data_IF_391107022322
#
_entry.id   IF_391107022322
#
_cell.length_a   1.000
_cell.length_b   1.000
_cell.length_c   1.000
_cell.angle_alpha   90.00
_cell.angle_beta   90.00
_cell.angle_gamma   90.00
#
_symmetry.space_group_name_H-M   'P 1'
#
loop_
_entity.id
_entity.type
_entity.pdbx_description
1 polymer ?
#
# COMPACT_ATOMS: atom_id res chain seq x y z
N UNK A 1 52.45 -65.35 -22.19
CA UNK A 1 52.33 -66.14 -20.94
C UNK A 1 52.74 -64.96 -20.00
N UNK A 2 52.39 -64.15 -18.79
CA UNK A 2 51.31 -65.34 -17.29
C UNK A 2 49.82 -64.97 -17.84
N UNK A 3 49.11 -65.29 -16.89
CA UNK A 3 47.90 -64.84 -16.10
C UNK A 3 47.99 -64.16 -14.50
N UNK A 4 47.13 -62.96 -14.63
CA UNK A 4 46.70 -62.17 -13.66
C UNK A 4 45.15 -62.24 -13.66
N UNK A 5 43.99 -62.40 -12.91
CA UNK A 5 43.22 -62.87 -12.48
C UNK A 5 42.82 -61.13 -11.65
N UNK A 6 41.83 -61.10 -11.89
CA UNK A 6 40.98 -59.95 -11.36
C UNK A 6 40.09 -59.95 -9.75
N UNK A 7 40.69 -59.36 -9.03
CA UNK A 7 39.64 -59.27 -7.45
C UNK A 7 38.94 -58.23 -7.57
N UNK A 8 37.64 -57.98 -7.21
CA UNK A 8 36.92 -57.35 -7.11
C UNK A 8 37.05 -56.96 -5.32
N UNK A 9 37.18 -55.58 -5.24
CA UNK A 9 36.82 -55.11 -3.92
C UNK A 9 35.58 -53.56 -4.03
N UNK A 10 34.69 -54.39 -3.51
CA UNK A 10 33.66 -52.95 -3.25
C UNK A 10 33.97 -52.56 -2.31
N UNK A 11 34.27 -51.47 -2.19
CA UNK A 11 34.19 -50.25 -1.39
C UNK A 11 32.73 -49.70 -1.02
N UNK A 12 32.31 -49.78 0.24
CA UNK A 12 30.92 -49.30 0.43
C UNK A 12 31.46 -48.14 1.12
N UNK A 13 31.36 -46.87 0.65
CA UNK A 13 31.21 -45.58 0.66
C UNK A 13 29.81 -44.93 1.96
N UNK A 14 30.03 -45.01 3.07
CA UNK A 14 28.88 -45.21 4.19
C UNK A 14 28.92 -43.43 4.25
N UNK A 15 28.57 -42.76 3.40
CA UNK A 15 28.37 -41.09 3.60
C UNK A 15 27.38 -41.36 4.82
N UNK A 16 28.29 -40.64 5.54
CA UNK A 16 27.47 -40.48 7.18
C UNK A 16 26.83 -39.05 6.82
N UNK A 17 25.71 -38.62 6.75
CA UNK A 17 25.08 -37.37 7.07
C UNK A 17 25.05 -36.79 7.93
N UNK A 18 26.39 -35.95 8.31
CA UNK A 18 26.29 -35.44 9.37
C UNK A 18 25.49 -34.05 9.10
N UNK A 19 24.31 -34.06 9.74
CA UNK A 19 23.49 -32.68 9.79
C UNK A 19 24.26 -31.59 10.51
N UNK A 20 25.06 -30.86 9.51
CA UNK A 20 25.18 -29.42 9.89
C UNK A 20 24.13 -28.39 9.62
N UNK A 21 23.09 -28.25 10.72
CA UNK A 21 21.98 -27.94 10.97
C UNK A 21 22.91 -26.63 11.88
N UNK A 22 23.15 -26.20 10.71
CA UNK A 22 23.92 -24.46 11.53
C UNK A 22 22.71 -23.84 12.17
N UNK A 23 22.56 -24.05 13.75
CA UNK A 23 21.55 -23.08 14.35
C UNK A 23 22.03 -21.67 15.01
N UNK A 24 21.35 -21.19 13.56
CA UNK A 24 21.58 -19.75 13.93
C UNK A 24 21.10 -19.28 15.13
N UNK A 25 21.47 -19.41 15.75
CA UNK A 25 21.50 -18.83 17.47
C UNK A 25 21.32 -17.19 17.06
N UNK A 26 19.68 -16.51 16.91
CA UNK A 26 19.15 -15.43 17.42
C UNK A 26 19.82 -15.04 18.53
N UNK A 27 20.82 -14.44 18.63
CA UNK A 27 21.00 -13.87 19.89
C UNK A 27 20.33 -12.55 19.97
N UNK A 28 19.28 -12.62 20.46
CA UNK A 28 18.59 -11.04 20.84
C UNK A 28 19.89 -10.16 21.87
N UNK A 29 20.91 -9.56 21.04
CA UNK A 29 21.67 -8.64 21.58
C UNK A 29 20.35 -7.53 22.27
N UNK A 30 20.37 -7.68 23.61
CA UNK A 30 18.87 -6.75 24.17
C UNK A 30 20.02 -5.58 24.59
N UNK A 31 20.53 -5.01 23.03
CA UNK A 31 20.24 -3.27 23.21
C UNK A 31 19.98 -2.81 24.30
N UNK A 32 20.41 -2.48 25.40
CA UNK A 32 20.51 -1.16 25.75
C UNK A 32 20.27 0.13 24.93
N UNK A 33 19.01 0.20 24.65
CA UNK A 33 19.04 1.34 23.40
C UNK A 33 19.17 3.04 24.34
N UNK A 34 19.18 2.85 25.38
CA UNK A 34 19.12 4.50 26.05
C UNK A 34 18.43 5.34 25.76
N UNK A 35 17.34 5.00 25.65
CA UNK A 35 16.31 5.73 25.38
C UNK A 35 16.86 7.86 26.32
N UNK A 36 17.35 8.27 25.44
CA UNK A 36 17.98 9.52 25.53
C UNK A 36 16.72 10.54 25.40
N UNK A 37 15.31 10.10 25.67
CA UNK A 37 14.38 10.80 25.17
C UNK A 37 12.99 10.52 26.43
N UNK A 38 12.71 12.03 27.11
CA UNK A 38 12.10 11.96 28.35
C UNK A 38 11.02 10.73 28.37
N UNK A 39 11.81 9.86 29.51
CA UNK A 39 10.78 8.76 29.72
C UNK A 39 9.13 8.35 29.82
N UNK A 40 8.68 9.91 30.30
CA UNK A 40 7.83 9.91 30.87
C UNK A 40 6.84 10.70 29.57
N UNK A 41 7.70 10.80 28.26
CA UNK A 41 6.58 11.64 27.18
C UNK A 41 6.26 10.60 26.67
N UNK A 42 4.74 10.98 26.03
CA UNK A 42 4.26 10.07 25.38
C UNK A 42 4.54 9.33 23.91
N UNK A 43 4.88 8.57 23.42
CA UNK A 43 5.13 8.10 22.11
C UNK A 43 4.04 7.53 21.32
N UNK A 44 4.03 8.29 19.73
CA UNK A 44 3.28 7.77 18.65
C UNK A 44 3.68 7.06 17.69
N UNK A 45 2.60 5.94 16.92
CA UNK A 45 3.15 5.53 15.78
C UNK A 45 2.70 5.37 14.71
N UNK A 46 2.80 5.73 13.62
CA UNK A 46 2.05 5.85 12.24
C UNK A 46 2.92 5.02 11.49
N UNK A 47 1.85 3.82 11.00
CA UNK A 47 1.90 2.84 10.21
C UNK A 47 0.78 3.39 8.92
N UNK A 48 2.25 3.18 7.94
CA UNK A 48 1.87 3.74 6.63
C UNK A 48 1.70 2.11 5.50
N UNK A 49 0.79 2.30 4.69
CA UNK A 49 0.71 0.75 4.10
C UNK A 49 0.49 1.35 2.76
N UNK A 50 1.89 1.87 1.84
CA UNK A 50 1.74 2.06 0.44
C UNK A 50 1.34 0.92 -0.47
N UNK A 51 -0.09 0.93 -0.52
CA UNK A 51 0.08 -0.68 -0.94
C UNK A 51 -0.50 -0.78 -2.60
N UNK A 52 -0.75 -1.96 -2.86
CA UNK A 52 -0.09 -2.45 -4.64
C UNK A 52 0.65 -1.90 -5.19
N UNK A 53 1.52 -1.26 -4.33
CA UNK A 53 2.59 -0.67 -5.06
C UNK A 53 3.89 -1.61 -4.88
N UNK A 54 4.70 -1.85 -6.22
CA UNK A 54 5.99 -2.52 -6.46
C UNK A 54 7.06 -2.18 -7.25
N UNK A 55 8.47 -2.72 -6.31
CA UNK A 55 10.00 -2.04 -6.41
C UNK A 55 10.36 -0.76 -7.74
N UNK A 56 9.59 -1.51 -8.66
CA UNK A 56 9.91 -0.26 -9.85
C UNK A 56 9.35 0.52 -9.96
N UNK A 57 8.52 1.05 -9.54
CA UNK A 57 7.51 2.55 -9.76
C UNK A 57 7.99 3.58 -8.63
N UNK A 58 8.82 2.89 -7.73
CA UNK A 58 9.95 4.16 -7.06
C UNK A 58 10.77 4.52 -8.09
N UNK A 59 11.62 3.76 -8.75
CA UNK A 59 12.22 3.98 -10.05
C UNK A 59 11.32 5.09 -10.85
N UNK A 60 10.09 4.72 -10.95
CA UNK A 60 9.12 5.45 -11.86
C UNK A 60 9.26 6.64 -11.37
N UNK A 61 8.75 6.97 -9.70
CA UNK A 61 8.38 8.22 -9.40
C UNK A 61 9.97 9.11 -9.11
N UNK A 62 10.96 8.75 -9.51
CA UNK A 62 12.14 9.36 -9.53
C UNK A 62 12.19 9.99 -10.73
N UNK A 63 11.74 9.40 -11.52
CA UNK A 63 11.81 10.17 -13.24
C UNK A 63 10.78 10.86 -13.73
N UNK A 64 9.03 10.45 -13.23
CA UNK A 64 8.39 11.26 -12.84
C UNK A 64 8.45 12.42 -11.81
N UNK A 65 9.04 13.24 -12.33
CA UNK A 65 9.58 14.15 -11.42
C UNK A 65 8.36 15.55 -11.52
N UNK A 66 8.43 16.69 -10.75
CA UNK A 66 7.15 17.84 -11.09
C UNK A 66 7.98 18.45 -12.30
N UNK A 67 6.79 18.60 -13.59
CA UNK A 67 7.28 19.38 -14.30
C UNK A 67 6.83 21.13 -14.08
N UNK A 68 6.53 21.02 -13.15
CA UNK A 68 6.78 22.50 -13.11
C UNK A 68 8.48 22.78 -12.19
N UNK A 69 8.97 22.01 -11.84
CA UNK A 69 10.20 21.64 -11.04
C UNK A 69 10.34 22.60 -9.78
N UNK A 70 8.71 23.58 -9.21
CA UNK A 70 9.18 23.96 -8.39
C UNK A 70 8.70 23.09 -6.39
N UNK A 71 9.03 21.92 -6.87
CA UNK A 71 9.58 20.66 -6.06
C UNK A 71 10.69 19.97 -5.89
N UNK A 72 11.86 20.37 -6.04
CA UNK A 72 12.87 19.38 -5.91
C UNK A 72 12.57 18.68 -4.32
N UNK A 73 13.73 17.98 -4.86
CA UNK A 73 13.43 16.74 -3.44
C UNK A 73 14.74 16.04 -3.72
N UNK A 74 15.97 15.81 -2.99
CA UNK A 74 16.86 14.78 -3.23
C UNK A 74 16.62 13.54 -2.52
N UNK A 75 16.35 12.90 -3.08
CA UNK A 75 16.28 11.17 -2.43
C UNK A 75 17.23 10.05 -2.99
N UNK A 76 17.94 9.60 -1.47
CA UNK A 76 18.82 9.10 -1.97
C UNK A 76 17.82 7.71 -2.06
N UNK A 77 18.59 6.42 -2.71
CA UNK A 77 18.13 5.44 -3.74
C UNK A 77 18.15 4.14 -3.00
N UNK A 78 17.23 3.84 -2.34
CA UNK A 78 16.73 2.36 -2.07
C UNK A 78 14.95 2.35 -1.83
N UNK A 79 14.45 1.93 -2.91
CA UNK A 79 13.12 2.12 -2.71
C UNK A 79 11.94 1.34 -3.49
N UNK A 80 11.05 0.68 -3.36
CA UNK A 80 9.82 0.32 -1.93
C UNK A 80 8.53 -0.58 -2.46
N UNK A 81 7.46 -1.14 -1.37
CA UNK A 81 6.24 -1.18 -2.02
C UNK A 81 6.08 -3.12 -2.23
N UNK A 82 5.06 -3.99 -1.96
CA UNK A 82 3.24 -4.09 -1.95
C UNK A 82 1.97 -4.62 -2.49
N UNK A 83 1.29 -5.07 -2.33
CA UNK A 83 -0.16 -5.26 -2.69
C UNK A 83 -1.24 -6.00 -2.26
N UNK A 84 -2.56 -5.73 -2.25
CA UNK A 84 -3.42 -6.43 -1.53
C UNK A 84 -4.81 -6.75 -1.95
N UNK A 85 -5.97 -7.52 -1.25
CA UNK A 85 -7.36 -7.68 -1.47
C UNK A 85 -8.56 -7.56 -0.62
N UNK A 86 -9.42 -7.51 -1.55
CA UNK A 86 -10.80 -7.21 -0.88
C UNK A 86 -11.21 -7.82 0.42
N UNK A 87 -12.42 -6.97 1.02
CA UNK A 87 -13.72 -7.62 1.92
C UNK A 87 -14.65 -6.80 1.61
N UNK A 88 -15.83 -7.09 1.58
CA UNK A 88 -17.25 -6.33 1.72
C UNK A 88 -17.92 -6.79 2.69
N UNK A 89 -17.90 -5.41 3.54
CA UNK A 89 -19.05 -5.66 4.82
C UNK A 89 -20.48 -5.23 4.84
N UNK A 90 -21.36 -5.80 4.40
CA UNK A 90 -22.65 -5.57 5.00
C UNK A 90 -23.50 -5.52 6.03
N UNK A 91 -23.67 -4.64 6.45
CA UNK A 91 -24.25 -4.18 7.60
C UNK A 91 -24.51 -2.92 8.25
N UNK A 92 -25.48 -3.02 8.99
CA UNK A 92 -26.15 -1.54 9.39
C UNK A 92 -25.05 -0.76 10.70
N UNK A 93 -24.01 -0.13 10.92
CA UNK A 93 -23.59 -0.20 11.79
C UNK A 93 -24.27 1.00 12.92
N UNK A 94 -24.29 0.70 13.30
CA UNK A 94 -25.02 1.86 15.01
C UNK A 94 -23.81 2.28 15.43
N UNK A 95 -23.71 3.58 14.92
CA UNK A 95 -22.86 4.57 15.38
C UNK A 95 -23.07 5.15 16.94
N UNK A 96 -23.13 4.30 17.84
CA UNK A 96 -24.01 4.58 19.37
C UNK A 96 -23.14 5.98 19.81
N UNK A 97 -22.14 6.57 19.61
CA UNK A 97 -21.01 7.77 19.88
C UNK A 97 -20.48 8.52 18.44
N UNK A 98 -20.73 8.65 17.80
CA UNK A 98 -19.73 8.75 16.32
C UNK A 98 -20.33 9.28 15.29
N UNK A 99 -19.97 10.76 14.99
CA UNK A 99 -20.33 11.52 13.88
C UNK A 99 -20.08 10.63 12.54
N UNK A 100 -21.02 10.87 11.60
CA UNK A 100 -20.93 10.02 9.88
C UNK A 100 -20.63 11.23 9.62
N UNK A 101 -19.37 11.02 8.22
CA UNK A 101 -19.07 11.58 7.21
C UNK A 101 -19.07 10.83 5.85
N UNK A 102 -20.17 11.08 4.88
CA UNK A 102 -19.84 10.86 4.00
C UNK A 102 -19.77 11.34 2.55
N UNK A 103 -18.94 12.51 2.86
CA UNK A 103 -18.30 13.14 1.97
C UNK A 103 -17.27 14.31 2.30
N UNK A 104 -16.43 14.68 1.71
CA UNK A 104 -15.43 15.73 1.95
C UNK A 104 -15.55 17.24 2.81
N UNK A 105 -16.92 17.60 2.57
CA UNK A 105 -17.57 18.75 2.81
C UNK A 105 -17.81 18.44 4.60
N UNK A 106 -18.14 17.01 4.95
CA UNK A 106 -18.72 16.77 6.11
C UNK A 106 -17.58 16.73 7.37
N UNK A 107 -16.69 15.96 6.55
CA UNK A 107 -14.91 16.30 7.02
C UNK A 107 -14.43 17.44 7.41
N UNK A 108 -14.72 18.65 6.50
CA UNK A 108 -14.38 20.00 7.00
C UNK A 108 -14.77 20.56 8.25
N UNK A 109 -16.56 20.20 7.99
CA UNK A 109 -17.43 20.94 9.01
C UNK A 109 -17.19 20.04 10.37
N UNK A 110 -16.94 18.51 10.22
CA UNK A 110 -16.39 17.94 11.44
C UNK A 110 -15.05 18.60 11.94
N UNK A 111 -13.99 18.83 10.88
CA UNK A 111 -13.03 19.48 11.31
C UNK A 111 -13.42 21.05 12.48
N UNK A 112 -13.55 21.79 11.15
CA UNK A 112 -14.16 23.09 11.83
C UNK A 112 -14.95 23.13 13.42
N UNK A 113 -15.43 22.28 13.65
CA UNK A 113 -16.86 21.82 15.03
C UNK A 113 -15.27 21.83 15.84
N UNK A 114 -14.51 20.61 15.60
CA UNK A 114 -13.54 20.18 16.74
C UNK A 114 -12.63 20.89 16.64
N UNK A 115 -12.18 21.92 16.03
CA UNK A 115 -10.69 22.57 16.08
C UNK A 115 -10.21 23.14 17.37
N UNK A 116 -10.80 23.26 18.16
CA UNK A 116 -10.10 23.35 19.54
C UNK A 116 -10.40 22.19 20.52
N UNK A 117 -11.09 21.40 20.63
CA UNK A 117 -10.92 20.09 21.40
C UNK A 117 -9.70 19.08 20.91
N UNK A 118 -10.43 18.83 19.72
CA UNK A 118 -9.66 17.36 18.69
C UNK A 118 -10.43 16.29 18.79
N UNK A 119 -11.50 16.27 19.27
CA UNK A 119 -11.95 15.20 19.81
C UNK A 119 -12.69 14.67 18.57
N UNK A 120 -12.09 13.16 18.53
CA UNK A 120 -12.42 12.17 17.31
C UNK A 120 -12.60 10.56 17.07
N UNK A 121 -13.93 11.29 17.11
CA UNK A 121 -15.52 10.35 17.33
C UNK A 121 -16.39 10.43 15.76
N UNK A 122 -15.14 10.27 15.24
CA UNK A 122 -15.60 10.34 13.39
C UNK A 122 -15.76 8.91 12.75
N UNK A 123 -16.62 8.80 11.75
CA UNK A 123 -16.96 7.57 11.17
C UNK A 123 -17.01 8.19 9.57
N UNK A 124 -16.24 7.64 8.64
CA UNK A 124 -15.72 8.04 7.36
C UNK A 124 -16.09 6.95 6.41
N UNK A 125 -17.48 7.20 5.90
CA UNK A 125 -17.73 6.08 4.95
C UNK A 125 -18.31 7.22 3.16
N UNK A 126 -17.24 7.05 2.42
CA UNK A 126 -17.22 7.91 1.13
C UNK A 126 -17.47 7.56 -0.35
N UNK A 127 -17.85 6.19 -0.32
CA UNK A 127 -18.52 4.97 -1.10
C UNK A 127 -18.92 3.81 -0.69
N UNK A 128 -19.81 2.74 -1.40
CA UNK A 128 -20.19 1.36 -0.49
C UNK A 128 -19.30 0.12 -0.56
N UNK A 129 -18.35 0.95 -1.59
CA UNK A 129 -17.32 -0.15 -2.13
C UNK A 129 -15.79 0.32 -1.72
N UNK A 130 -14.68 -0.07 -2.10
CA UNK A 130 -13.30 0.79 -1.93
C UNK A 130 -13.52 2.31 -2.88
N UNK A 131 -13.06 3.01 -2.48
CA UNK A 131 -13.00 5.01 -3.42
C UNK A 131 -12.45 4.48 -4.24
N UNK A 132 -13.19 5.79 -4.96
CA UNK A 132 -12.44 5.83 -6.44
C UNK A 132 -11.35 6.02 -6.43
N UNK A 133 -10.50 5.75 -7.85
CA UNK A 133 -9.26 5.95 -8.05
C UNK A 133 -8.66 7.43 -7.82
N UNK A 134 -7.60 7.76 -7.56
CA UNK A 134 -7.36 9.23 -7.90
C UNK A 134 -7.09 9.92 -9.18
N UNK A 135 -6.86 9.14 -10.26
CA UNK A 135 -6.64 9.50 -11.69
C UNK A 135 -8.57 10.27 -11.96
N UNK A 136 -9.21 9.10 -11.71
CA UNK A 136 -11.02 9.79 -11.43
C UNK A 136 -11.15 11.01 -11.05
N UNK A 137 -10.97 10.73 -9.75
CA UNK A 137 -11.42 11.69 -9.16
C UNK A 137 -11.40 13.01 -9.22
N UNK A 138 -9.50 13.06 -9.78
CA UNK A 138 -9.08 14.00 -10.33
C UNK A 138 -10.22 14.58 -11.50
N UNK A 139 -10.08 13.80 -12.31
CA UNK A 139 -11.13 14.27 -13.36
C UNK A 139 -12.19 15.25 -13.32
N UNK A 140 -13.03 13.99 -12.10
CA UNK A 140 -13.96 14.86 -11.79
C UNK A 140 -13.94 15.95 -11.26
N UNK A 141 -13.33 16.17 -10.14
CA UNK A 141 -12.84 17.59 -9.61
C UNK A 141 -12.47 18.43 -10.94
N UNK A 142 -11.64 18.75 -12.05
CA UNK A 142 -11.73 19.32 -12.52
C UNK A 142 -12.51 19.51 -13.80
N UNK A 143 -14.18 18.31 -13.33
CA UNK A 143 -15.12 19.10 -14.25
C UNK A 143 -16.42 19.81 -13.26
N UNK A 144 -15.85 19.53 -11.98
CA UNK A 144 -17.21 20.60 -10.82
C UNK A 144 -16.11 20.18 -9.33
N UNK A 145 -15.83 21.34 -9.39
CA UNK A 145 -15.23 21.79 -8.13
C UNK A 145 -15.65 21.95 -6.76
N UNK A 146 -15.76 20.90 -6.09
CA UNK A 146 -16.65 20.66 -4.58
C UNK A 146 -15.96 20.25 -3.96
N UNK A 147 -16.48 20.43 -2.67
CA UNK A 147 -16.09 19.49 -1.52
C UNK A 147 -17.20 18.32 -1.09
N UNK A 148 -18.27 18.81 -2.07
CA UNK A 148 -19.38 17.33 -1.71
C UNK A 148 -18.77 16.22 -2.83
N UNK A 149 -18.09 15.65 -2.46
CA UNK A 149 -17.50 14.41 -2.80
C UNK A 149 -16.64 13.32 -2.07
N UNK A 150 -16.08 12.60 -2.88
CA UNK A 150 -14.67 11.84 -2.01
C UNK A 150 -13.62 12.63 -1.84
N UNK A 151 -13.35 12.10 -0.51
CA UNK A 151 -11.88 12.99 0.12
C UNK A 151 -10.57 12.51 -0.63
N UNK A 152 -9.65 13.06 -0.89
CA UNK A 152 -8.34 12.28 -1.00
C UNK A 152 -7.57 12.06 -0.18
N UNK A 153 -6.74 10.46 -0.02
CA UNK A 153 -6.14 10.60 1.42
C UNK A 153 -5.38 11.79 2.46
N UNK A 154 -4.95 12.84 1.33
CA UNK A 154 -4.08 13.70 1.98
C UNK A 154 -5.01 14.79 2.67
N UNK A 155 -5.90 14.94 2.17
CA UNK A 155 -7.28 15.39 2.57
C UNK A 155 -7.43 14.84 4.16
N UNK A 156 -7.75 13.75 3.98
CA UNK A 156 -8.22 12.84 5.44
C UNK A 156 -7.32 12.78 6.11
N UNK A 157 -5.47 12.34 6.17
CA UNK A 157 -4.58 13.04 6.56
C UNK A 157 -4.49 14.17 7.57
N UNK A 158 -4.41 14.70 6.40
CA UNK A 158 -4.36 16.55 7.32
C UNK A 158 -5.56 16.73 8.27
N UNK A 159 -6.64 16.23 8.36
CA UNK A 159 -7.70 16.44 9.01
C UNK A 159 -7.38 15.47 10.37
N UNK A 160 -7.16 14.40 10.42
CA UNK A 160 -7.49 13.62 10.87
C UNK A 160 -6.33 13.90 11.97
N UNK A 161 -4.44 14.39 11.20
CA UNK A 161 -3.86 14.65 12.21
C UNK A 161 -3.92 15.93 12.64
N UNK A 162 -4.84 17.02 12.22
CA UNK A 162 -4.79 18.26 13.25
C UNK A 162 -6.18 17.94 14.03
N UNK A 163 -6.51 16.76 14.12
CA UNK A 163 -7.41 16.69 15.18
C UNK A 163 -6.56 15.85 16.51
N UNK A 164 -5.67 15.09 15.97
CA UNK A 164 -4.59 14.62 16.83
C UNK A 164 -3.82 15.57 17.33
N UNK A 165 -3.29 16.93 16.74
CA UNK A 165 -2.84 17.85 18.15
C UNK A 165 -3.52 18.22 18.38
N UNK A 166 -4.80 18.26 18.55
CA UNK A 166 -5.27 19.04 19.49
C UNK A 166 -5.81 18.14 21.05
N UNK A 167 -6.55 16.96 20.45
CA UNK A 167 -6.91 15.58 21.01
C UNK A 167 -5.94 15.50 22.44
N UNK A 168 -6.78 15.45 23.60
CA UNK A 168 -6.06 15.75 25.09
C UNK A 168 -5.62 14.38 25.18
N UNK A 169 -6.09 13.16 25.55
CA UNK A 169 -6.07 11.95 25.34
C UNK A 169 -4.82 12.01 24.55
N UNK A 170 -4.66 11.46 23.11
CA UNK A 170 -3.75 11.55 22.36
C UNK A 170 -2.41 12.27 22.89
N UNK A 171 -2.21 13.66 23.40
CA UNK A 171 -0.97 14.24 23.94
C UNK A 171 -0.48 13.46 25.30
N UNK A 172 -1.63 12.69 25.86
CA UNK A 172 -1.34 12.15 27.16
C UNK A 172 -0.64 11.08 27.21
N UNK A 173 -1.41 10.35 26.32
CA UNK A 173 -0.81 8.47 26.47
C UNK A 173 -0.19 8.69 24.48
N UNK A 174 -0.03 8.86 23.93
CA UNK A 174 0.37 8.65 22.60
C UNK A 174 -0.91 8.52 21.84
N UNK A 175 -0.55 7.76 20.21
CA UNK A 175 -1.49 7.06 19.68
C UNK A 175 -0.95 5.90 18.74
N UNK A 176 -1.68 5.40 18.29
CA UNK A 176 -1.51 4.84 16.76
C UNK A 176 -2.25 5.13 15.98
N UNK A 177 -1.67 5.14 14.62
CA UNK A 177 -2.97 5.28 13.00
C UNK A 177 -2.13 4.97 12.24
N UNK A 178 -3.10 4.12 11.86
CA UNK A 178 -3.00 3.65 10.31
C UNK A 178 -3.16 3.77 8.98
N UNK A 179 -2.31 3.91 8.17
CA UNK A 179 -2.80 4.95 7.01
C UNK A 179 -2.62 4.10 5.47
N UNK A 180 -3.67 3.25 5.35
CA UNK A 180 -3.77 2.20 3.66
C UNK A 180 -3.69 3.06 2.62
N UNK A 181 -2.75 2.75 1.89
CA UNK A 181 -2.60 3.66 0.20
C UNK A 181 -3.08 2.92 -0.96
N UNK A 182 -4.24 1.97 -1.07
CA UNK A 182 -4.57 1.30 -2.08
C UNK A 182 -4.00 1.85 -3.45
N UNK A 183 -3.25 0.99 -3.77
CA UNK A 183 -3.07 0.90 -5.57
C UNK A 183 -3.68 -0.37 -6.25
N UNK A 184 -3.64 -0.47 -7.00
CA UNK A 184 -4.21 -1.71 -7.76
C UNK A 184 -3.09 -1.95 -9.03
N UNK A 185 -2.93 -3.49 -9.47
CA UNK A 185 -2.74 -4.01 -11.25
C UNK A 185 -2.87 -2.77 -12.22
N UNK A 186 -3.56 -1.49 -11.98
CA UNK A 186 -4.04 -0.83 -13.08
C UNK A 186 -2.75 0.43 -13.00
N UNK A 187 -2.50 1.21 -14.59
CA UNK A 187 -1.68 2.08 -14.70
C UNK A 187 -2.44 3.42 -14.35
N UNK A 188 -1.68 3.93 -13.66
CA UNK A 188 -2.41 5.09 -13.08
C UNK A 188 -1.46 6.23 -12.61
N UNK A 189 -1.51 7.67 -12.53
CA UNK A 189 -0.60 8.59 -12.04
C UNK A 189 -0.84 8.58 -10.68
N UNK A 190 -0.39 8.30 -10.03
CA UNK A 190 -0.55 7.83 -8.57
C UNK A 190 0.74 9.18 -7.83
N UNK A 191 1.29 9.12 -8.55
CA UNK A 191 2.54 9.91 -7.99
C UNK A 191 2.49 11.40 -7.57
N UNK A 192 1.81 12.02 -7.27
CA UNK A 192 1.40 13.02 -6.66
C UNK A 192 0.72 12.67 -5.41
N UNK A 193 -0.15 11.68 -4.80
CA UNK A 193 -1.10 11.40 -3.97
C UNK A 193 0.09 11.11 -2.46
N UNK A 194 0.48 10.12 -2.64
CA UNK A 194 1.63 9.28 -1.32
C UNK A 194 2.52 10.63 -1.10
N UNK A 195 3.02 11.47 -1.94
CA UNK A 195 4.38 12.36 -1.81
C UNK A 195 3.43 13.68 -0.78
N UNK A 196 2.48 14.00 -1.13
CA UNK A 196 1.31 14.64 -0.20
C UNK A 196 1.06 14.23 1.15
N UNK A 197 0.99 13.44 1.17
CA UNK A 197 0.66 12.27 2.61
C UNK A 197 1.66 12.09 3.11
N UNK A 198 3.10 11.88 2.43
CA UNK A 198 4.24 11.88 3.18
C UNK A 198 4.64 13.26 3.23
N UNK A 199 4.45 14.61 2.74
CA UNK A 199 4.94 15.49 3.18
C UNK A 199 4.01 16.00 4.91
N UNK A 200 2.52 16.03 4.81
CA UNK A 200 1.95 16.30 5.56
C UNK A 200 2.34 15.36 7.21
N UNK A 201 3.28 14.31 6.89
CA UNK A 201 3.41 13.48 7.90
C UNK A 201 4.83 13.82 8.68
N UNK A 202 5.62 13.81 7.26
CA UNK A 202 7.16 14.91 7.55
C UNK A 202 6.75 15.73 8.59
N UNK A 203 5.88 16.78 8.07
CA UNK A 203 5.67 18.20 8.38
C UNK A 203 5.10 18.02 10.12
N UNK A 204 4.16 16.91 10.39
CA UNK A 204 3.52 16.17 11.35
C UNK A 204 4.99 15.94 12.94
N UNK A 205 5.95 14.87 12.07
CA UNK A 205 6.87 14.34 13.34
C UNK A 205 7.77 15.42 13.37
N UNK A 206 7.94 16.38 12.48
CA UNK A 206 8.83 17.76 13.24
C UNK A 206 8.18 18.68 13.82
N UNK A 207 6.85 18.46 14.35
CA UNK A 207 5.74 19.18 15.39
C UNK A 207 5.37 18.44 16.14
N UNK A 208 5.70 17.41 16.70
CA UNK A 208 5.42 15.97 17.77
C UNK A 208 6.71 15.54 18.23
N UNK A 209 7.54 15.56 19.16
CA UNK A 209 8.21 14.31 19.71
C UNK A 209 7.48 13.54 19.95
N UNK A 210 8.43 12.54 19.77
CA UNK A 210 8.61 11.23 20.35
C UNK A 210 7.50 10.46 19.22
N UNK A 211 7.55 10.98 18.19
CA UNK A 211 6.31 10.16 17.12
C UNK A 211 7.45 9.71 15.99
N UNK A 212 7.23 8.06 15.66
CA UNK A 212 7.61 7.44 14.82
C UNK A 212 6.86 7.42 13.84
N UNK A 213 7.21 6.98 12.55
CA UNK A 213 6.52 6.78 11.49
C UNK A 213 7.38 5.38 10.83
N UNK A 214 6.29 4.48 10.30
CA UNK A 214 6.96 3.23 9.78
C UNK A 214 6.51 3.25 8.62
N UNK A 215 6.82 3.00 7.80
CA UNK A 215 6.25 3.32 5.87
C UNK A 215 6.69 1.21 5.65
N UNK A 216 5.83 0.80 5.24
CA UNK A 216 6.54 -0.48 4.94
C UNK A 216 5.35 -1.51 3.74
N UNK A 217 5.79 -2.62 3.26
CA UNK A 217 4.98 -3.06 2.82
C UNK A 217 4.60 -4.50 2.90
N UNK A 218 4.03 -5.65 2.59
CA UNK A 218 3.31 -6.84 2.64
C UNK A 218 4.31 -8.16 1.96
N UNK A 219 3.50 -7.77 0.14
CA UNK A 219 3.91 -8.50 -0.85
C UNK A 219 4.09 -7.88 -2.14
N UNK A 220 5.24 -7.43 -3.08
CA UNK A 220 4.18 -6.53 -4.38
C UNK A 220 3.72 -6.97 -5.55
N UNK A 221 2.89 -5.91 -6.19
CA UNK A 221 1.92 -6.37 -7.19
C UNK A 221 2.44 -6.48 -8.81
N UNK A 222 1.96 -7.90 -8.85
CA UNK A 222 1.85 -7.67 -10.92
C UNK A 222 3.04 -8.23 -11.45
N UNK A 223 4.61 -7.63 -10.71
CA UNK A 223 5.60 -8.01 -11.11
C UNK A 223 5.67 -6.82 -12.13
N UNK A 224 5.42 -6.09 -12.32
CA UNK A 224 5.98 -4.60 -13.41
C UNK A 224 7.54 -4.41 -13.89
N UNK A 225 7.34 -4.43 -14.76
CA UNK A 225 8.76 -4.01 -15.55
C UNK A 225 9.13 -2.97 -16.28
N UNK A 226 9.89 -1.94 -15.91
CA UNK A 226 10.25 -0.75 -16.63
C UNK A 226 11.64 -1.32 -17.60
N UNK A 227 10.62 -1.05 -19.18
CA UNK A 227 10.89 -1.47 -20.72
C UNK A 227 10.06 -2.60 -20.42
N UNK A 228 10.09 -2.89 -21.97
CA UNK A 228 8.96 -4.70 -22.53
C UNK A 228 9.66 -4.84 -23.74
N UNK A 229 9.23 -6.35 -23.94
CA UNK A 229 10.11 -6.96 -25.16
C UNK A 229 9.07 -6.52 -26.77
N UNK A 230 10.32 -6.45 -27.73
CA UNK A 230 10.18 -6.00 -28.69
C UNK A 230 10.69 -4.65 -29.39
N UNK A 231 11.83 -4.18 -28.45
CA UNK A 231 12.48 -2.99 -28.64
C UNK A 231 13.63 -3.12 -27.61
N UNK A 232 15.01 -4.19 -28.29
CA UNK A 232 16.19 -4.05 -27.32
C UNK A 232 16.99 -3.41 -27.82
N UNK A 233 16.88 -2.06 -28.68
CA UNK A 233 17.50 -1.04 -28.27
C UNK A 233 16.77 0.41 -29.10
N UNK A 234 16.53 1.50 -28.44
CA UNK A 234 17.79 2.22 -27.28
C UNK A 234 17.10 1.81 -26.25
N UNK A 235 16.33 0.19 -25.41
CA UNK A 235 15.89 0.38 -24.36
C UNK A 235 14.69 1.63 -23.48
N UNK A 236 13.89 1.70 -24.46
CA UNK A 236 13.27 3.11 -23.97
C UNK A 236 12.18 2.73 -22.98
N UNK A 237 11.67 3.74 -22.33
CA UNK A 237 10.92 3.72 -21.31
C UNK A 237 10.55 5.02 -21.17
N UNK A 238 9.49 5.24 -21.30
CA UNK A 238 8.79 6.73 -21.40
C UNK A 238 7.39 6.93 -20.70
N UNK A 239 7.71 7.29 -19.25
CA UNK A 239 6.99 7.57 -17.83
C UNK A 239 6.02 8.43 -18.39
N UNK A 240 6.50 9.64 -18.87
CA UNK A 240 5.66 10.92 -19.53
C UNK A 240 4.37 10.57 -20.17
N UNK A 241 4.13 9.19 -20.77
CA UNK A 241 2.96 8.85 -21.44
C UNK A 241 1.97 8.63 -20.61
N UNK A 242 2.15 8.03 -19.52
CA UNK A 242 1.05 7.51 -18.15
C UNK A 242 0.87 9.33 -17.67
N UNK A 243 1.12 10.38 -17.70
CA UNK A 243 1.01 11.28 -16.88
C UNK A 243 -0.16 12.01 -17.58
N UNK A 244 -0.48 11.57 -19.12
CA UNK A 244 -1.41 12.34 -19.45
C UNK A 244 -3.34 11.23 -19.55
N UNK A 245 -2.68 10.34 -18.83
CA UNK A 245 -3.90 9.28 -18.37
C UNK A 245 -5.04 9.88 -17.68
N UNK A 246 -6.03 10.07 -18.04
CA UNK A 246 -7.22 10.87 -17.16
C UNK A 246 -9.07 9.66 -16.88
N UNK A 247 -8.11 8.64 -16.84
CA UNK A 247 -9.26 7.59 -16.45
C UNK A 247 -8.87 6.23 -16.55
N UNK A 248 -8.96 5.84 -15.07
CA UNK A 248 -8.55 4.45 -14.78
C UNK A 248 -9.03 3.42 -15.97
N UNK A 249 -8.53 2.30 -15.64
CA UNK A 249 -9.34 0.93 -16.39
C UNK A 249 -10.16 0.26 -15.60
N UNK A 250 -10.58 0.52 -14.43
CA UNK A 250 -11.86 0.22 -13.81
C UNK A 250 -12.72 1.13 -14.05
N UNK A 251 -12.58 2.66 -14.04
CA UNK A 251 -13.82 3.77 -14.38
C UNK A 251 -14.19 3.23 -16.59
N UNK A 252 -13.09 2.70 -16.61
CA UNK A 252 -13.26 2.06 -18.07
C UNK A 252 -14.48 0.77 -18.09
N UNK A 253 -14.03 0.06 -17.31
CA UNK A 253 -14.58 -0.97 -16.93
C UNK A 253 -16.69 -0.97 -16.97
N UNK A 254 -16.56 -0.16 -15.78
CA UNK A 254 -17.87 0.57 -14.75
C UNK A 254 -18.50 1.06 -16.13
N UNK A 255 -18.20 2.04 -17.10
CA UNK A 255 -18.97 2.16 -18.27
C UNK A 255 -19.02 1.17 -19.09
N UNK A 256 -18.46 0.13 -19.22
CA UNK A 256 -18.80 -0.94 -20.29
C UNK A 256 -19.46 -1.90 -19.63
N UNK A 257 -19.52 -2.04 -18.11
CA UNK A 257 -20.70 -2.88 -17.34
C UNK A 257 -21.77 -2.34 -17.45
N UNK A 258 -21.83 -0.76 -17.32
CA UNK A 258 -23.29 -0.17 -17.84
C UNK A 258 -23.96 -0.53 -19.13
N UNK A 259 -23.33 -0.57 -20.15
CA UNK A 259 -23.27 -0.60 -21.49
C UNK A 259 -23.91 -2.75 -21.73
N UNK A 260 -23.03 -3.34 -21.22
CA UNK A 260 -22.81 -4.80 -20.92
C UNK A 260 -24.58 -5.12 -20.38
N UNK A 261 -24.87 -4.62 -19.14
CA UNK A 261 -26.37 -4.37 -18.57
C UNK A 261 -27.43 -4.46 -19.12
N UNK A 262 -27.48 -3.34 -20.03
CA UNK A 262 -28.69 -2.74 -21.12
C UNK A 262 -29.01 -3.84 -22.02
N UNK A 263 -30.33 -5.01 -21.59
CA UNK A 263 -30.73 -6.04 -21.92
C UNK A 263 -31.80 -5.69 -23.62
N UNK A 264 -31.06 -4.83 -23.72
CA UNK A 264 -32.25 -4.69 -25.13
C UNK A 264 -31.43 -5.01 -26.27
N UNK A 265 -29.98 -4.80 -26.02
CA UNK A 265 -29.34 -5.29 -27.39
C UNK A 265 -28.89 -6.36 -27.88
N UNK A 266 -29.08 -6.83 -28.88
CA UNK A 266 -28.44 -8.54 -29.36
C UNK A 266 -26.96 -8.84 -29.46
N UNK A 267 -26.77 -9.63 -28.99
CA UNK A 267 -25.65 -9.82 -28.72
C UNK A 267 -24.20 -9.09 -29.47
N UNK A 268 -24.40 -9.45 -31.04
CA UNK A 268 -24.18 -8.68 -32.22
C UNK A 268 -23.89 -7.48 -31.87
N UNK A 269 -24.93 -6.47 -31.55
CA UNK A 269 -24.57 -4.86 -31.50
C UNK A 269 -23.91 -4.73 -30.14
N UNK A 270 -24.14 -5.24 -29.18
CA UNK A 270 -23.42 -5.16 -27.97
C UNK A 270 -21.88 -5.36 -28.25
N UNK A 271 -21.73 -6.36 -28.45
CA UNK A 271 -20.32 -6.48 -28.45
C UNK A 271 -19.61 -5.65 -29.64
N UNK A 272 -20.28 -4.75 -30.99
CA UNK A 272 -20.32 -3.58 -31.55
C UNK A 272 -19.42 -2.41 -30.92
N UNK A 273 -20.82 -2.05 -29.68
CA UNK A 273 -21.01 -0.70 -28.76
C UNK A 273 -19.59 -0.65 -28.24
N UNK A 274 -19.51 -1.76 -27.57
CA UNK A 274 -18.50 -2.13 -26.08
C UNK A 274 -16.73 -1.87 -26.56
N UNK A 275 -16.81 -2.40 -27.66
CA UNK A 275 -15.38 -2.40 -28.94
C UNK A 275 -15.61 -0.73 -29.19
N UNK A 276 -16.29 0.11 -29.95
CA UNK A 276 -16.43 1.08 -30.12
C UNK A 276 -16.28 2.48 -28.87
N UNK A 277 -17.01 1.80 -27.77
CA UNK A 277 -16.53 2.72 -26.66
C UNK A 277 -15.40 2.71 -25.97
N UNK A 278 -14.61 1.56 -25.91
CA UNK A 278 -13.69 0.98 -25.09
C UNK A 278 -12.53 1.69 -26.57
N UNK A 279 -12.33 1.64 -27.66
CA UNK A 279 -11.37 2.29 -28.46
C UNK A 279 -11.54 3.89 -28.16
N UNK A 280 -12.72 4.22 -27.94
CA UNK A 280 -13.25 5.86 -27.53
C UNK A 280 -12.33 6.31 -26.08
N UNK A 281 -12.65 5.33 -25.12
CA UNK A 281 -12.28 6.37 -24.43
C UNK A 281 -10.61 5.98 -23.81
N UNK A 282 -10.04 5.20 -24.68
CA UNK A 282 -8.72 4.52 -25.23
C UNK A 282 -7.87 6.32 -25.61
N UNK A 283 -8.33 6.58 -26.44
CA UNK A 283 -8.18 7.41 -27.60
C UNK A 283 -8.44 9.04 -27.01
N UNK A 284 -9.34 9.19 -25.56
CA UNK A 284 -10.26 10.23 -25.26
C UNK A 284 -9.61 10.62 -23.88
N UNK A 285 -9.12 9.38 -22.89
CA UNK A 285 -8.57 9.46 -21.73
C UNK A 285 -6.89 9.34 -21.35
N UNK A 286 -6.47 8.99 -22.42
CA UNK A 286 -5.21 8.50 -22.81
C UNK A 286 -4.18 8.68 -23.45
N UNK A 287 -2.48 7.97 -23.73
CA UNK A 287 -2.07 8.90 -24.94
C UNK A 287 -1.91 7.94 -26.07
N UNK A 288 -2.99 6.83 -25.93
CA UNK A 288 -2.96 5.64 -26.93
C UNK A 288 -3.60 6.45 -28.72
N UNK A 289 -2.54 7.14 -29.47
CA UNK A 289 -2.76 7.67 -30.12
C UNK A 289 -3.65 6.92 -31.24
N UNK A 290 -3.20 5.21 -30.95
CA UNK A 290 -3.85 4.41 -31.85
C UNK A 290 -4.01 3.18 -31.46
N UNK A 291 -5.17 2.08 -31.84
CA UNK A 291 -5.32 0.84 -31.17
C UNK A 291 -4.90 0.03 -32.05
N UNK A 292 -3.77 -0.97 -32.19
CA UNK A 292 -3.20 -2.06 -33.36
C UNK A 292 -4.42 -2.67 -33.37
N UNK A 293 -4.43 -3.67 -34.72
CA UNK A 293 -4.90 -4.37 -34.92
C UNK A 293 -4.70 -5.92 -33.90
N UNK A 294 -3.71 -5.94 -33.88
CA UNK A 294 -3.53 -7.15 -32.64
C UNK A 294 -4.12 -6.92 -31.38
N UNK A 295 -4.34 -5.86 -31.08
CA UNK A 295 -5.04 -5.51 -29.65
C UNK A 295 -6.37 -5.61 -29.72
N UNK A 296 -6.77 -4.95 -30.90
CA UNK A 296 -8.14 -4.83 -31.39
C UNK A 296 -8.89 -6.48 -31.48
N UNK A 297 -8.12 -7.16 -32.11
CA UNK A 297 -8.14 -9.04 -32.30
C UNK A 297 -8.61 -9.57 -30.78
N UNK A 298 -7.57 -8.76 -30.00
CA UNK A 298 -7.61 -9.39 -28.11
C UNK A 298 -8.77 -9.11 -27.41
N UNK A 299 -9.22 -7.72 -27.42
CA UNK A 299 -10.58 -6.42 -27.51
C UNK A 299 -11.59 -7.62 -27.67
N UNK A 300 -11.58 -7.70 -29.10
CA UNK A 300 -12.81 -8.36 -29.56
C UNK A 300 -13.03 -9.79 -29.17
N UNK A 301 -12.42 -10.72 -28.79
CA UNK A 301 -11.81 -11.95 -28.61
C UNK A 301 -12.46 -11.69 -26.56
N UNK A 302 -12.08 -11.05 -26.17
CA UNK A 302 -12.60 -10.91 -24.66
C UNK A 302 -13.79 -9.97 -24.15
N UNK A 303 -14.15 -9.42 -24.96
CA UNK A 303 -15.79 -8.95 -25.52
C UNK A 303 -16.59 -9.78 -25.80
N UNK A 304 -16.15 -10.46 -26.84
CA UNK A 304 -16.97 -11.88 -26.95
C UNK A 304 -17.72 -13.07 -26.31
N UNK A 305 -16.39 -13.14 -25.20
CA UNK A 305 -16.19 -14.08 -23.93
C UNK A 305 -17.34 -13.20 -23.27
N UNK A 306 -16.96 -12.05 -23.21
CA UNK A 306 -17.86 -11.52 -21.75
C UNK A 306 -19.25 -11.52 -22.13
N UNK A 307 -19.31 -11.15 -23.37
CA UNK A 307 -21.21 -10.96 -24.00
C UNK A 307 -21.65 -12.71 -23.74
N UNK A 308 -21.12 -13.50 -24.38
CA UNK A 308 -21.65 -14.47 -24.80
C UNK A 308 -21.41 -15.49 -23.73
N UNK A 309 -20.50 -15.88 -22.56
CA UNK A 309 -20.05 -16.82 -21.62
C UNK A 309 -20.25 -15.89 -20.39
N UNK A 310 -19.44 -15.26 -20.07
CA UNK A 310 -18.84 -15.15 -18.60
C UNK A 310 -19.34 -13.98 -17.85
N UNK A 311 -20.12 -12.90 -18.81
CA UNK A 311 -20.95 -11.87 -18.25
C UNK A 311 -20.28 -10.87 -17.28
N UNK A 312 -19.14 -10.66 -17.37
CA UNK A 312 -17.44 -9.95 -16.82
C UNK A 312 -17.04 -9.80 -17.74
N UNK A 313 -16.24 -8.45 -17.56
CA UNK A 313 -15.55 -7.91 -18.19
C UNK A 313 -14.01 -7.64 -17.34
N UNK A 314 -13.57 -8.43 -16.57
CA UNK A 314 -12.41 -8.65 -15.78
C UNK A 314 -10.93 -8.68 -17.27
N UNK A 315 -11.39 -8.95 -17.95
CA UNK A 315 -10.29 -9.51 -19.16
C UNK A 315 -10.19 -8.60 -19.94
N UNK A 316 -11.33 -8.06 -20.21
CA UNK A 316 -11.25 -6.84 -20.85
C UNK A 316 -10.46 -5.38 -20.42
N UNK A 317 -11.11 -5.23 -19.28
CA UNK A 317 -9.90 -4.25 -18.37
C UNK A 317 -8.55 -4.42 -18.40
N UNK A 318 -8.08 -5.96 -18.21
CA UNK A 318 -6.60 -6.35 -18.21
C UNK A 318 -5.97 -5.70 -20.11
N UNK A 319 -6.90 -6.23 -21.01
CA UNK A 319 -6.41 -6.21 -22.04
C UNK A 319 -6.59 -4.70 -22.35
N UNK A 320 -7.38 -3.33 -21.95
CA UNK A 320 -7.23 -2.07 -21.77
C UNK A 320 -6.12 -1.76 -21.12
N UNK A 321 -5.59 -1.93 -19.90
CA UNK A 321 -4.27 -1.93 -19.50
C UNK A 321 -2.90 -2.55 -20.17
N UNK A 322 -3.00 -3.11 -21.07
CA UNK A 322 -2.01 -3.75 -21.24
C UNK A 322 -1.60 -2.77 -22.71
N UNK A 323 -2.64 -2.03 -23.34
CA UNK A 323 -2.70 -0.60 -24.63
C UNK A 323 -2.30 0.25 -23.78
N UNK A 324 -2.50 0.67 -22.83
CA UNK A 324 -2.11 1.89 -22.05
C UNK A 324 -0.81 1.79 -21.66
N UNK A 325 -0.36 0.50 -21.08
CA UNK A 325 1.07 0.53 -20.95
C UNK A 325 1.86 0.40 -21.95
N UNK A 326 1.45 -0.05 -23.72
CA UNK A 326 2.79 0.12 -24.44
C UNK A 326 3.50 1.38 -25.29
N UNK A 327 2.51 2.29 -24.85
CA UNK A 327 3.39 3.66 -25.53
C UNK A 327 3.89 3.87 -24.22
N UNK A 328 3.86 3.54 -22.82
CA UNK A 328 4.83 4.18 -21.74
C UNK A 328 6.20 2.91 -21.97
N UNK A 329 5.90 1.61 -22.68
CA UNK A 329 7.28 0.78 -22.29
C UNK A 329 7.28 0.52 -20.74
N UNK A 330 6.17 -0.11 -20.27
CA UNK A 330 6.06 -0.82 -19.31
C UNK A 330 5.14 -2.41 -19.71
N UNK A 331 5.77 -3.07 -18.87
CA UNK A 331 4.87 -4.56 -18.91
C UNK A 331 4.98 -4.64 -17.78
N UNK A 332 3.51 -5.92 -17.21
CA UNK A 332 3.33 -6.90 -16.50
C UNK A 332 3.61 -8.24 -16.77
N UNK A 333 3.85 -9.29 -15.61
CA UNK A 333 4.14 -10.14 -15.08
C UNK A 333 2.88 -11.40 -14.37
N UNK A 334 2.01 -11.04 -14.44
CA UNK A 334 0.94 -11.49 -13.47
C UNK A 334 0.10 -10.40 -13.02
N UNK A 335 -1.27 -10.52 -12.61
CA UNK A 335 -2.90 -9.79 -12.22
C UNK A 335 -2.64 -9.87 -10.49
N UNK A 336 -1.72 -11.23 -9.92
CA UNK A 336 -2.00 -10.63 -8.67
C UNK A 336 -0.45 -10.24 -8.14
N UNK A 337 -0.10 -10.77 -6.66
CA UNK A 337 0.64 -10.93 -6.11
C UNK A 337 2.48 -11.59 -6.70
N UNK A 338 3.49 -10.84 -6.37
CA UNK A 338 4.50 -11.48 -6.52
C UNK A 338 5.68 -11.24 -5.16
N UNK A 339 6.20 -12.63 -5.32
CA UNK A 339 7.30 -12.39 -3.72
C UNK A 339 8.69 -12.11 -3.68
N UNK A 340 8.54 -10.29 -4.12
CA UNK A 340 9.26 -9.57 -4.13
C UNK A 340 9.60 -9.35 -2.40
N UNK A 341 10.99 -9.17 -2.53
CA UNK A 341 11.06 -8.55 -1.07
C UNK A 341 10.98 -6.86 -1.30
N UNK A 342 10.13 -6.44 -0.34
CA UNK A 342 9.73 -5.03 0.03
C UNK A 342 9.88 -3.85 0.64
N UNK A 343 10.99 -3.05 0.37
CA UNK A 343 11.62 -1.45 1.45
C UNK A 343 10.36 -1.22 2.93
N UNK A 344 11.20 -0.59 3.61
CA UNK A 344 10.85 -0.88 4.87
C UNK A 344 11.09 0.78 4.78
N UNK A 345 10.91 1.81 5.27
CA UNK A 345 11.33 3.27 6.22
C UNK A 345 10.48 3.45 7.44
N UNK A 346 11.57 4.06 8.31
CA UNK A 346 11.71 4.62 9.68
C UNK A 346 12.08 6.23 9.47
N UNK A 347 11.21 6.54 10.24
CA UNK A 347 11.64 8.10 10.74
C UNK A 347 10.68 8.76 11.67
N UNK A 348 11.81 9.20 12.58
CA UNK A 348 11.08 9.69 13.97
C UNK A 348 12.59 9.58 15.09
N UNK A 349 12.33 9.29 16.35
CA UNK A 349 13.29 8.82 16.90
C UNK A 349 14.25 8.31 16.02
N UNK A 350 16.44 8.53 16.40
CA UNK A 350 17.14 8.13 15.92
C UNK A 350 17.14 6.56 16.24
N UNK A 351 16.71 6.58 17.56
CA UNK A 351 16.49 4.75 17.80
C UNK A 351 15.45 3.78 17.21
N UNK A 352 14.54 4.73 16.77
CA UNK A 352 13.36 3.68 15.87
C UNK A 352 13.92 3.79 14.13
N UNK A 353 14.69 4.75 14.04
CA UNK A 353 15.54 4.57 12.43
C UNK A 353 16.45 3.93 12.70
N UNK A 354 17.15 3.58 13.72
CA UNK A 354 18.46 2.37 13.96
C UNK A 354 17.60 1.09 14.12
N UNK A 355 16.16 0.56 14.38
CA UNK A 355 16.08 -0.81 14.18
C UNK A 355 16.00 -1.38 12.95
N UNK A 356 14.93 -0.48 12.03
CA UNK A 356 15.05 -0.57 10.88
C UNK A 356 16.21 -0.55 10.03
N UNK A 357 17.11 -1.00 9.68
CA UNK A 357 18.29 -0.59 9.48
C UNK A 357 18.78 -2.18 9.00
N UNK A 358 18.11 -3.42 8.81
CA UNK A 358 18.23 -4.59 8.45
C UNK A 358 16.77 -5.05 7.63
N UNK A 359 17.61 -6.26 7.28
CA UNK A 359 16.56 -7.25 6.48
C UNK A 359 15.63 -7.82 7.46
N UNK A 360 13.89 -7.47 7.36
CA UNK A 360 13.26 -7.43 8.36
C UNK A 360 12.07 -8.55 7.66
N UNK A 361 11.66 -9.59 8.19
CA UNK A 361 10.44 -10.05 8.11
C UNK A 361 9.23 -9.18 8.64
N UNK A 362 7.87 -9.27 7.81
CA UNK A 362 6.89 -8.38 8.46
C UNK A 362 6.86 -8.72 9.45
N UNK A 363 6.44 -9.96 10.49
CA UNK A 363 6.16 -10.23 11.53
C UNK A 363 7.32 -9.12 12.85
N UNK A 364 8.35 -8.45 12.33
CA UNK A 364 9.15 -8.02 13.04
C UNK A 364 8.68 -6.63 13.09
N UNK A 365 7.82 -5.97 12.41
CA UNK A 365 7.41 -4.77 12.27
C UNK A 365 6.05 -4.04 13.78
N UNK A 366 5.74 -5.13 13.73
CA UNK A 366 4.94 -5.17 15.19
C UNK A 366 5.50 -5.03 16.36
N UNK A 367 6.37 -6.23 16.38
CA UNK A 367 7.65 -5.86 17.43
C UNK A 367 8.13 -4.20 17.74
N UNK A 368 9.01 -4.23 16.54
CA UNK A 368 9.13 -2.78 16.84
C UNK A 368 8.47 -1.44 17.26
N UNK A 369 7.23 -1.95 16.61
CA UNK A 369 6.27 -0.92 17.12
C UNK A 369 5.75 -0.63 18.38
N UNK A 370 5.49 -2.09 18.59
CA UNK A 370 5.41 -2.42 20.40
C UNK A 370 6.40 -2.24 21.82
N UNK A 371 7.53 -1.95 20.69
CA UNK A 371 9.06 -1.83 21.65
C UNK A 371 9.00 -0.41 21.63
N UNK A 372 8.66 0.38 20.51
CA UNK A 372 8.63 2.06 20.46
C UNK A 372 7.78 2.59 21.70
N UNK A 373 6.45 1.83 21.59
CA UNK A 373 5.45 2.36 21.78
C UNK A 373 5.34 2.15 23.65
N UNK A 374 6.28 1.06 24.04
CA UNK A 374 5.95 0.62 25.40
C UNK A 374 4.84 -0.92 26.17
N UNK A 375 4.72 -1.35 24.99
CA UNK A 375 3.49 -2.06 24.70
C UNK A 375 3.76 -3.61 24.53
N UNK A 376 4.72 -4.10 24.83
CA UNK A 376 5.61 -5.53 24.56
C UNK A 376 4.84 -6.41 26.03
N UNK A 377 4.73 -5.73 27.29
CA UNK A 377 4.76 -6.26 28.39
C UNK A 377 3.13 -6.73 28.44
N UNK A 378 2.55 -5.71 27.90
CA UNK A 378 0.68 -5.65 27.84
C UNK A 378 0.32 -6.52 26.55
N UNK A 379 0.98 -6.63 25.68
CA UNK A 379 0.76 -7.21 24.54
C UNK A 379 0.85 -8.72 24.66
N UNK A 380 1.84 -9.19 25.25
CA UNK A 380 1.80 -10.34 26.10
C UNK A 380 0.85 -10.81 27.19
N UNK A 381 0.82 -9.96 27.86
CA UNK A 381 -0.29 -9.89 28.95
C UNK A 381 -2.00 -10.59 28.26
N UNK A 382 -2.43 -9.63 27.33
CA UNK A 382 -3.49 -10.11 26.14
C UNK A 382 -3.49 -11.02 25.41
N UNK A 383 -2.56 -11.74 24.88
CA UNK A 383 -2.13 -12.66 24.31
C UNK A 383 -2.85 -13.71 25.03
N UNK A 384 -1.86 -13.72 26.53
CA UNK A 384 -2.01 -14.84 26.93
C UNK A 384 -3.52 -15.60 27.78
N UNK A 385 -4.13 -14.18 28.18
CA UNK A 385 -5.43 -14.13 28.16
C UNK A 385 -6.45 -14.62 27.44
N UNK A 386 -5.85 -14.11 26.13
CA UNK A 386 -6.91 -14.87 24.83
C UNK A 386 -6.80 -15.89 24.18
N UNK A 387 -5.57 -16.70 24.96
CA UNK A 387 -5.33 -18.05 24.94
C UNK A 387 -5.98 -18.91 25.79
N UNK A 388 -6.59 -18.06 26.84
CA UNK A 388 -6.97 -18.60 28.44
C UNK A 388 -6.67 -19.46 29.18
N UNK A 389 -4.72 -18.35 29.28
CA UNK A 389 -4.13 -18.46 30.33
C UNK A 389 -4.23 -17.75 31.52
N UNK A 390 -4.23 -18.01 32.68
CA UNK A 390 -4.26 -17.14 33.68
C UNK A 390 -2.71 -16.14 33.75
N UNK A 391 -2.99 -15.22 33.94
CA UNK A 391 -2.08 -14.34 34.51
C UNK A 391 -2.28 -12.84 35.30
N UNK A 392 -1.06 -13.18 36.12
CA UNK A 392 -1.38 -12.15 37.50
C UNK A 392 -1.08 -10.65 36.62
N UNK A 393 -2.61 -9.71 36.89
CA UNK A 393 -3.08 -9.03 36.21
C UNK A 393 -2.37 -7.38 37.09
N UNK A 394 -1.78 -7.62 38.12
CA UNK A 394 -1.14 -6.44 38.98
C UNK A 394 0.65 -7.16 38.78
N UNK A 395 1.37 -6.46 37.84
CA UNK A 395 2.03 -6.88 38.83
C UNK A 395 3.07 -6.76 40.11
N UNK A 396 3.69 -7.53 40.16
CA UNK A 396 4.79 -7.74 41.64
C UNK A 396 5.38 -6.19 42.47
N UNK A 397 4.62 -5.83 42.70
CA UNK A 397 5.10 -4.63 43.63
C UNK A 397 6.22 -5.07 44.33
N UNK A 398 7.26 -5.21 43.79
CA UNK A 398 8.55 -5.34 44.33
C UNK A 398 8.89 -3.90 45.32
N UNK A 399 8.31 -4.04 46.96
CA UNK A 399 8.89 -2.60 47.69
C UNK A 399 10.65 -2.99 47.82
N UNK A 400 10.74 -2.03 47.01
CA UNK A 400 12.15 -1.51 46.61
C UNK A 400 12.72 -1.05 48.27
N UNK A 401 13.31 -2.10 48.96
CA UNK A 401 13.27 -1.21 50.50
C UNK A 401 14.22 0.16 50.37
N UNK A 402 13.42 0.99 51.14
CA UNK A 402 13.97 2.38 50.74
C UNK A 402 15.38 2.80 51.04
N UNK A 403 16.05 3.66 50.48
CA UNK A 403 17.05 3.68 49.65
C UNK A 403 17.86 3.93 51.05
N UNK A 404 18.69 3.18 51.41
CA UNK A 404 19.88 3.53 52.59
C UNK A 404 20.34 4.91 52.10
N UNK A 405 20.67 6.18 52.16
CA UNK A 405 21.70 6.81 52.25
C UNK A 405 23.01 6.57 52.92
N UNK A 406 23.77 6.66 52.28
CA UNK A 406 25.42 6.84 52.66
C UNK A 406 26.17 8.05 52.73
#
# INVERSE_FOLDING_TARGET
>A
MTKLHRFCAVVLCVATLASAATHYEYKSVDVDYNFDEKEESPRSAIMMIPDGTGPNVFTMARTVLDPSLKMRLHIDPHNMRMDSAHHIMMGTIQTHSSTMASNYQDLLDYQTIHANTGDFRLFGQFKDSHMTYKVDRLRELAANDTASREPSLPEMVDIVLSLLRKHEQAKKHGYFLMIVLVWTMQVTPTTPAQWRTKRSLLDHIEQTHNTAILSAADHGAGGLTLGRSGMEYPYPWYPTQLQQQNMSTEAMQERLDEILAMRYWGNKTCKTLLLEIAKTMLTSYTNVTSVTDEAVAKLVTEITTAVDKTRDLYLVLIELDHIISKPAWIDWTTVGHVGTDVNLYCKGPLIFERMCKCVLKNVYLNKLMTMFLGLEHQQELETMKHRNVSVLENPLVAELPPAKTW
#
